data_IF_011566373981
#
_entry.id   IF_011566373981
#
_cell.length_a   1.000
_cell.length_b   1.000
_cell.length_c   1.000
_cell.angle_alpha   90.00
_cell.angle_beta   90.00
_cell.angle_gamma   90.00
#
_symmetry.space_group_name_H-M   'P 1'
#
loop_
_entity.id
_entity.type
_entity.pdbx_description
1 polymer ?
#
# COMPACT_ATOMS: atom_id res chain seq x y z
N UNK A 1 6.34 29.09 40.41
CA UNK A 1 6.39 28.53 38.68
C UNK A 1 5.05 28.24 38.25
N UNK A 2 4.27 28.90 38.14
CA UNK A 2 2.96 29.33 37.39
C UNK A 2 2.68 28.44 36.08
N UNK A 3 2.70 26.98 36.05
CA UNK A 3 2.34 25.74 35.12
C UNK A 3 1.09 27.10 35.03
N UNK A 4 0.97 27.53 33.95
CA UNK A 4 -0.33 28.27 33.43
C UNK A 4 -0.53 27.30 32.73
N UNK A 5 -1.91 25.97 32.96
CA UNK A 5 -2.77 25.12 32.33
C UNK A 5 -3.26 25.63 31.14
N UNK A 6 -2.52 25.42 29.78
CA UNK A 6 -3.27 25.85 28.27
C UNK A 6 -4.27 24.97 27.89
N UNK A 7 -5.82 25.10 28.15
CA UNK A 7 -6.32 24.36 27.84
C UNK A 7 -6.73 24.00 26.10
N UNK A 8 -6.82 23.17 25.80
CA UNK A 8 -6.76 22.54 24.69
C UNK A 8 -8.06 23.69 23.34
N UNK A 9 -7.58 24.11 22.57
CA UNK A 9 -8.24 24.88 21.63
C UNK A 9 -9.62 24.47 20.67
N UNK A 10 -9.48 23.11 20.57
CA UNK A 10 -10.13 22.14 19.76
C UNK A 10 -10.96 22.16 20.46
N UNK A 11 -11.14 20.92 21.69
CA UNK A 11 -12.29 20.74 22.31
C UNK A 11 -12.12 21.16 23.65
N UNK A 12 -11.47 22.05 24.04
CA UNK A 12 -11.51 22.80 25.24
C UNK A 12 -12.39 22.15 26.79
N UNK A 13 -11.66 20.74 26.19
CA UNK A 13 -11.99 20.05 27.71
C UNK A 13 -10.71 19.87 28.46
N UNK A 14 -9.84 19.57 27.32
CA UNK A 14 -8.27 18.85 28.59
C UNK A 14 -7.40 19.82 27.85
N UNK A 15 -6.38 19.63 28.92
CA UNK A 15 -5.15 20.58 28.93
C UNK A 15 -4.49 20.23 27.37
N UNK A 16 -3.97 21.32 27.21
CA UNK A 16 -3.37 21.34 25.58
C UNK A 16 -1.65 20.37 25.80
N UNK A 17 -1.74 19.52 25.22
CA UNK A 17 -0.34 18.65 25.33
C UNK A 17 0.63 19.12 24.41
N UNK A 18 -0.15 19.36 23.27
CA UNK A 18 0.73 19.49 21.64
C UNK A 18 0.69 20.87 21.05
N UNK A 19 1.54 21.23 20.55
CA UNK A 19 1.23 22.15 19.51
C UNK A 19 1.16 22.44 17.97
N UNK A 20 0.74 22.29 16.80
CA UNK A 20 0.31 22.02 15.44
C UNK A 20 1.64 23.10 15.38
N UNK A 21 2.61 22.10 14.41
CA UNK A 21 4.15 23.26 13.99
C UNK A 21 3.20 23.87 12.57
N UNK A 22 2.30 23.40 11.86
CA UNK A 22 1.76 25.08 10.62
C UNK A 22 0.88 25.86 11.19
N UNK A 23 -0.08 25.71 12.15
CA UNK A 23 -0.64 26.28 12.62
C UNK A 23 -0.77 27.13 14.39
N UNK A 24 -0.27 26.56 14.52
CA UNK A 24 0.46 26.71 16.33
C UNK A 24 -1.03 26.59 17.09
N UNK A 25 -1.94 25.88 16.60
CA UNK A 25 -3.10 25.61 17.97
C UNK A 25 -2.50 24.40 18.50
N UNK A 26 -2.98 24.78 19.62
CA UNK A 26 -2.42 23.96 21.22
C UNK A 26 -3.79 22.38 21.23
N UNK A 27 -3.54 21.63 21.23
CA UNK A 27 -4.42 20.62 21.18
C UNK A 27 -4.16 19.20 22.29
N UNK A 28 -4.84 18.69 23.07
CA UNK A 28 -4.38 17.82 23.61
C UNK A 28 -4.39 15.84 23.30
N UNK A 29 -5.02 15.69 21.95
CA UNK A 29 -4.71 14.36 21.50
C UNK A 29 -4.65 14.36 20.20
N UNK A 30 -4.53 13.04 19.70
CA UNK A 30 -4.66 13.09 18.11
C UNK A 30 -6.07 12.65 17.60
N UNK A 31 -7.18 12.76 18.37
CA UNK A 31 -8.33 12.50 18.02
C UNK A 31 -8.54 14.54 17.74
N UNK A 32 -8.00 15.35 18.44
CA UNK A 32 -8.06 16.28 18.38
C UNK A 32 -7.15 17.25 17.34
N UNK A 33 -6.33 16.84 16.69
CA UNK A 33 -5.31 16.66 15.69
C UNK A 33 -6.04 16.55 14.46
N UNK A 34 -7.12 15.55 14.68
CA UNK A 34 -7.92 14.73 13.22
C UNK A 34 -9.42 15.15 13.34
N UNK A 35 -9.59 16.79 13.92
CA UNK A 35 -10.81 17.51 14.16
C UNK A 35 -11.29 17.86 12.69
N UNK A 36 -12.40 17.61 12.21
CA UNK A 36 -12.82 18.09 10.85
C UNK A 36 -13.38 19.38 11.03
N UNK A 37 -13.55 19.93 12.17
CA UNK A 37 -14.28 21.83 11.96
C UNK A 37 -12.87 22.38 12.46
N UNK A 38 -11.98 22.52 13.03
CA UNK A 38 -11.25 23.45 13.28
C UNK A 38 -9.70 22.77 12.75
N UNK A 39 -9.05 21.67 12.54
CA UNK A 39 -7.67 21.51 11.98
C UNK A 39 -7.95 20.30 10.97
N UNK A 40 -8.84 20.31 10.21
CA UNK A 40 -9.04 19.73 8.64
C UNK A 40 -7.92 19.89 8.05
N UNK A 41 -7.82 21.44 7.69
CA UNK A 41 -6.57 21.67 6.66
C UNK A 41 -5.06 21.16 6.62
N UNK A 42 -4.80 21.85 8.34
CA UNK A 42 -3.23 20.78 8.18
C UNK A 42 -3.33 19.35 8.79
N UNK A 43 -4.11 18.88 9.21
CA UNK A 43 -4.64 17.21 9.30
C UNK A 43 -3.94 16.50 7.42
N UNK A 44 -5.01 16.89 6.72
CA UNK A 44 -4.81 16.98 5.03
C UNK A 44 -3.55 17.15 4.88
N UNK A 45 -3.45 18.47 4.48
CA UNK A 45 -1.60 18.74 4.53
C UNK A 45 -0.67 17.79 4.66
N UNK A 46 -0.84 17.37 6.11
CA UNK A 46 0.41 16.33 6.57
C UNK A 46 0.33 15.06 5.92
N UNK A 47 -0.76 14.46 6.07
CA UNK A 47 -1.23 13.50 5.06
C UNK A 47 -0.70 13.23 3.73
N UNK A 48 -1.30 14.33 3.18
CA UNK A 48 -0.78 14.87 1.43
C UNK A 48 0.27 14.73 1.67
N UNK A 49 1.36 15.44 2.33
CA UNK A 49 2.65 15.51 2.49
C UNK A 49 3.48 14.01 2.42
N UNK A 50 3.02 13.37 4.00
CA UNK A 50 3.33 12.20 4.05
C UNK A 50 3.00 11.03 3.11
N UNK A 51 2.10 11.09 2.08
CA UNK A 51 2.37 9.92 0.64
C UNK A 51 3.13 10.69 -0.27
N UNK A 52 3.02 12.19 -0.48
CA UNK A 52 3.75 12.65 -1.29
C UNK A 52 5.57 12.29 -1.50
N UNK A 53 5.94 12.00 -0.07
CA UNK A 53 7.20 12.09 0.43
C UNK A 53 7.40 10.37 0.05
N UNK A 54 6.55 9.30 0.75
CA UNK A 54 6.81 8.29 0.59
C UNK A 54 6.37 7.76 -0.91
N UNK A 55 5.52 7.83 -2.06
CA UNK A 55 5.11 7.69 -2.87
C UNK A 55 6.11 8.27 -4.40
N UNK A 56 7.04 9.35 -4.29
CA UNK A 56 7.50 10.30 -5.27
C UNK A 56 9.06 9.97 -4.86
N UNK A 57 9.44 10.00 -3.23
CA UNK A 57 10.41 9.38 -3.07
C UNK A 57 11.17 8.51 -3.46
N UNK A 58 10.05 7.39 -4.07
CA UNK A 58 10.62 6.09 -4.34
C UNK A 58 10.81 5.85 -6.08
N UNK A 59 9.92 6.90 -6.80
CA UNK A 59 10.17 7.27 -8.27
C UNK A 59 11.56 7.66 -8.43
N UNK A 60 12.31 6.31 -8.90
CA UNK A 60 13.57 7.13 -9.70
C UNK A 60 13.29 7.54 -10.50
N UNK A 61 14.31 9.16 -10.48
CA UNK A 61 13.76 9.97 -11.04
C UNK A 61 14.56 9.66 -13.24
N UNK A 62 15.30 9.10 -12.58
CA UNK A 62 16.23 8.44 -13.97
C UNK A 62 15.34 7.09 -15.12
N UNK A 63 14.22 6.76 -14.12
CA UNK A 63 13.08 5.94 -14.60
C UNK A 63 12.08 6.41 -15.25
N UNK A 64 11.55 7.96 -14.30
CA UNK A 64 10.83 8.58 -15.26
C UNK A 64 11.18 9.17 -16.24
N UNK A 65 12.49 10.06 -16.67
CA UNK A 65 13.53 10.49 -17.08
C UNK A 65 13.64 9.49 -18.59
N UNK A 66 13.42 7.86 -18.53
CA UNK A 66 14.12 7.26 -19.02
C UNK A 66 12.59 6.99 -20.21
N UNK A 67 11.25 6.78 -19.35
CA UNK A 67 10.02 6.50 -19.97
C UNK A 67 9.54 7.81 -20.84
N UNK A 68 9.79 9.26 -20.18
CA UNK A 68 9.31 9.86 -21.06
C UNK A 68 10.41 10.63 -22.17
N UNK A 69 12.07 9.96 -22.28
CA UNK A 69 12.37 9.86 -23.43
C UNK A 69 11.80 9.22 -25.08
N UNK A 70 11.43 7.47 -24.31
CA UNK A 70 10.82 6.80 -24.56
C UNK A 70 9.91 7.21 -26.11
N UNK A 71 8.82 7.85 -24.84
CA UNK A 71 7.23 8.08 -25.48
C UNK A 71 7.46 9.48 -26.03
N UNK A 72 9.02 10.36 -26.09
CA UNK A 72 9.38 11.22 -27.38
C UNK A 72 9.76 10.64 -28.25
N UNK A 73 10.59 9.81 -28.28
CA UNK A 73 11.35 9.21 -29.53
C UNK A 73 10.37 8.40 -30.60
N UNK A 74 8.92 8.40 -29.49
CA UNK A 74 8.04 7.48 -30.47
C UNK A 74 7.17 8.89 -31.38
N UNK A 75 7.49 9.72 -30.41
CA UNK A 75 5.89 10.75 -30.78
C UNK A 75 7.35 11.38 -32.01
N UNK A 76 8.35 11.81 -32.11
CA UNK A 76 8.92 12.31 -33.22
C UNK A 76 9.18 11.15 -34.58
N UNK A 77 9.37 10.13 -34.31
CA UNK A 77 9.83 9.49 -35.28
C UNK A 77 8.61 8.84 -36.33
N UNK A 78 6.98 9.23 -35.45
CA UNK A 78 6.00 8.92 -36.62
C UNK A 78 5.50 10.57 -36.19
N UNK A 79 5.47 10.72 -37.72
CA UNK A 79 4.62 12.45 -38.24
C UNK A 79 3.00 12.15 -37.43
N UNK A 80 1.94 13.33 -37.27
CA UNK A 80 0.87 12.91 -36.93
C UNK A 80 0.01 12.44 -37.93
N UNK A 81 -0.07 11.37 -38.18
CA UNK A 81 -0.98 10.54 -39.87
C UNK A 81 -1.14 8.94 -39.78
N UNK A 82 -0.47 8.63 -38.55
CA UNK A 82 -0.70 7.34 -38.68
C UNK A 82 -1.84 6.71 -37.03
N UNK A 83 -3.31 6.39 -37.56
CA UNK A 83 -4.07 6.35 -37.50
C UNK A 83 -3.80 4.97 -35.69
N UNK A 84 -4.31 5.11 -35.00
CA UNK A 84 -4.55 4.28 -33.90
C UNK A 84 -4.69 2.51 -33.67
N UNK A 85 -3.21 2.02 -34.21
CA UNK A 85 -3.27 0.55 -34.15
C UNK A 85 -1.98 -0.05 -33.34
N UNK A 86 -2.29 -0.44 -32.24
CA UNK A 86 -2.18 -1.95 -31.26
C UNK A 86 -0.37 -1.27 -31.37
N UNK A 87 0.59 -1.25 -30.09
CA UNK A 87 1.77 -1.65 -29.94
C UNK A 87 1.96 -2.58 -28.96
N UNK A 88 1.85 -3.90 -29.78
CA UNK A 88 2.44 -4.89 -28.44
C UNK A 88 4.07 -4.42 -28.20
N UNK A 89 4.47 -4.77 -26.85
CA UNK A 89 5.53 -4.43 -26.67
C UNK A 89 6.36 -6.07 -26.39
N UNK A 90 7.66 -5.97 -27.79
CA UNK A 90 7.94 -7.35 -28.07
C UNK A 90 9.47 -6.82 -27.46
N UNK A 91 9.16 -7.75 -25.49
CA UNK A 91 10.68 -7.63 -24.37
C UNK A 91 11.05 -8.89 -25.20
N UNK A 92 12.84 -9.19 -25.52
CA UNK A 92 13.77 -9.73 -25.88
C UNK A 92 13.86 -11.28 -24.44
N UNK A 93 12.71 -12.12 -24.66
CA UNK A 93 13.37 -13.46 -23.68
C UNK A 93 13.17 -14.28 -24.81
N UNK A 94 14.63 -14.78 -24.93
CA UNK A 94 14.41 -16.37 -25.65
C UNK A 94 14.33 -17.43 -24.58
N UNK A 95 13.39 -17.93 -24.48
CA UNK A 95 12.19 -19.46 -24.98
C UNK A 95 11.26 -20.01 -25.00
N UNK A 96 11.06 -20.13 -26.11
CA UNK A 96 9.89 -21.43 -26.28
C UNK A 96 8.58 -21.34 -25.52
N UNK A 97 7.68 -20.99 -26.08
CA UNK A 97 6.83 -21.81 -26.34
C UNK A 97 5.42 -20.77 -27.53
N UNK A 98 5.59 -22.25 -28.07
CA UNK A 98 4.28 -22.18 -29.29
C UNK A 98 3.26 -22.37 -28.65
N UNK A 99 2.67 -21.28 -28.21
CA UNK A 99 1.07 -21.68 -27.40
C UNK A 99 0.08 -20.42 -28.50
N UNK A 100 0.16 -20.22 -29.11
CA UNK A 100 -1.13 -20.19 -30.32
C UNK A 100 -2.29 -21.17 -30.19
N UNK A 101 -2.97 -21.11 -29.50
CA UNK A 101 -4.03 -22.54 -29.11
C UNK A 101 -4.60 -21.68 -30.42
N UNK A 102 -4.59 -22.74 -31.48
CA UNK A 102 -6.17 -21.67 -32.73
C UNK A 102 -7.21 -22.26 -32.31
N UNK A 103 -7.56 -21.23 -30.96
CA UNK A 103 -9.16 -21.06 -30.46
C UNK A 103 -9.49 -19.90 -30.96
N UNK A 104 -10.34 -19.80 -31.54
CA UNK A 104 -11.29 -18.39 -32.14
C UNK A 104 -11.58 -17.59 -30.90
N UNK A 105 -12.14 -18.03 -29.66
CA UNK A 105 -12.61 -17.02 -29.09
C UNK A 105 -11.51 -17.37 -28.05
N UNK A 106 -11.32 -15.66 -27.88
CA UNK A 106 -10.19 -15.60 -26.30
C UNK A 106 -11.20 -16.42 -25.10
N UNK A 107 -9.65 -16.40 -24.48
CA UNK A 107 -10.29 -17.25 -22.76
C UNK A 107 -11.21 -16.16 -22.00
N UNK A 108 -10.21 -14.95 -21.85
CA UNK A 108 -10.76 -14.03 -22.14
C UNK A 108 -12.65 -13.37 -21.50
N UNK A 109 -13.31 -13.96 -22.69
CA UNK A 109 -13.95 -13.54 -23.54
C UNK A 109 -14.92 -14.35 -22.72
N UNK A 110 -14.35 -15.74 -22.46
CA UNK A 110 -15.39 -16.72 -21.83
C UNK A 110 -15.49 -16.74 -20.36
N UNK A 111 -13.99 -16.04 -20.00
CA UNK A 111 -14.25 -15.83 -18.44
C UNK A 111 -14.91 -14.78 -17.69
N UNK A 112 -15.18 -13.63 -18.69
CA UNK A 112 -15.16 -12.02 -18.16
C UNK A 112 -17.15 -12.16 -17.68
N UNK A 113 -17.72 -13.33 -17.40
CA UNK A 113 -19.20 -13.12 -17.41
C UNK A 113 -19.11 -14.17 -16.14
N UNK A 114 -18.16 -14.77 -15.87
CA UNK A 114 -18.75 -16.16 -14.90
C UNK A 114 -18.18 -15.33 -13.33
N UNK A 115 -18.61 -15.76 -12.21
CA UNK A 115 -18.09 -15.32 -10.81
C UNK A 115 -16.79 -16.52 -10.61
N UNK A 116 -15.88 -15.68 -10.50
CA UNK A 116 -14.63 -15.97 -10.34
C UNK A 116 -14.24 -16.74 -9.03
N UNK A 117 -15.33 -16.51 -8.00
CA UNK A 117 -15.73 -16.94 -6.42
C UNK A 117 -15.41 -18.51 -6.45
N UNK A 118 -16.30 -18.66 -8.03
CA UNK A 118 -16.93 -20.64 -7.64
C UNK A 118 -15.81 -21.19 -8.74
N UNK A 119 -14.73 -21.93 -7.92
CA UNK A 119 -13.88 -22.69 -8.84
C UNK A 119 -14.56 -23.99 -9.48
N UNK A 120 -15.45 -24.36 -9.23
CA UNK A 120 -16.18 -25.45 -10.46
C UNK A 120 -16.87 -24.87 -11.57
N UNK A 121 -17.36 -23.33 -11.77
CA UNK A 121 -18.22 -22.75 -12.86
C UNK A 121 -16.51 -22.49 -13.76
N UNK A 122 -15.28 -21.72 -13.01
CA UNK A 122 -14.16 -21.51 -13.71
C UNK A 122 -13.84 -22.91 -14.45
N UNK A 123 -14.25 -24.04 -13.54
CA UNK A 123 -13.12 -25.09 -14.23
C UNK A 123 -14.01 -25.80 -15.07
N UNK A 124 -15.21 -25.93 -15.56
CA UNK A 124 -16.19 -26.21 -16.57
C UNK A 124 -16.15 -25.36 -17.97
N UNK A 125 -15.57 -24.03 -17.70
CA UNK A 125 -15.25 -23.35 -18.63
C UNK A 125 -14.52 -23.79 -19.92
N UNK A 126 -13.51 -24.16 -19.37
CA UNK A 126 -12.00 -24.03 -19.42
C UNK A 126 -12.09 -25.47 -20.69
N UNK A 127 -11.16 -25.72 -22.00
CA UNK A 127 -11.34 -26.55 -22.75
C UNK A 127 -10.55 -27.37 -22.41
N UNK A 128 -10.74 -29.04 -22.63
CA UNK A 128 -10.30 -30.47 -21.97
C UNK A 128 -8.46 -30.22 -22.16
N UNK A 129 -7.97 -29.39 -23.38
CA UNK A 129 -6.74 -28.92 -23.24
C UNK A 129 -6.58 -27.85 -22.31
N UNK A 130 -6.99 -27.27 -22.31
CA UNK A 130 -6.21 -26.18 -21.09
C UNK A 130 -6.07 -26.63 -19.63
N UNK A 131 -7.26 -27.66 -19.46
CA UNK A 131 -7.14 -28.43 -17.86
C UNK A 131 -6.04 -29.28 -17.78
N UNK A 132 -6.10 -30.19 -19.19
CA UNK A 132 -4.53 -30.50 -18.99
C UNK A 132 -3.24 -29.79 -18.40
N UNK A 133 -3.31 -28.49 -19.13
CA UNK A 133 -2.38 -27.95 -19.01
C UNK A 133 -2.23 -27.41 -18.21
N UNK A 134 -3.34 -27.08 -17.24
CA UNK A 134 -3.42 -26.60 -16.02
C UNK A 134 -2.93 -27.75 -14.93
N UNK A 135 -3.35 -28.89 -15.18
CA UNK A 135 -2.73 -30.11 -14.29
C UNK A 135 -1.31 -30.41 -14.28
N UNK A 136 -0.60 -30.34 -16.03
CA UNK A 136 0.72 -30.28 -15.70
C UNK A 136 1.54 -29.56 -14.93
N UNK A 137 0.78 -28.22 -14.79
CA UNK A 137 1.48 -27.05 -14.31
C UNK A 137 1.03 -27.21 -12.81
N UNK A 138 0.09 -27.54 -12.61
CA UNK A 138 0.00 -27.75 -10.96
C UNK A 138 1.14 -28.88 -10.19
N UNK A 139 1.15 -30.10 -11.58
CA UNK A 139 2.15 -31.04 -10.73
C UNK A 139 3.40 -30.73 -10.89
N UNK A 140 3.54 -29.77 -11.70
CA UNK A 140 5.52 -29.55 -12.03
C UNK A 140 5.12 -28.53 -10.30
N UNK A 141 4.58 -27.43 -10.06
CA UNK A 141 4.59 -26.41 -9.13
C UNK A 141 4.51 -27.53 -8.03
N UNK A 142 3.58 -28.51 -7.61
CA UNK A 142 3.60 -29.13 -6.40
C UNK A 142 4.88 -29.72 -6.00
N UNK A 143 5.69 -30.65 -7.21
CA UNK A 143 6.84 -30.63 -7.47
C UNK A 143 7.97 -29.75 -6.89
N UNK A 144 7.88 -28.62 -7.10
CA UNK A 144 8.39 -27.71 -6.68
C UNK A 144 8.50 -27.03 -5.30
N UNK A 145 7.55 -27.44 -4.56
CA UNK A 145 6.85 -26.56 -3.37
C UNK A 145 6.19 -25.78 -3.23
N UNK A 146 4.61 -25.49 -3.06
CA UNK A 146 3.90 -23.82 -3.10
C UNK A 146 4.23 -23.76 -2.60
N UNK A 147 5.25 -22.78 -2.29
CA UNK A 147 5.37 -21.15 -0.86
C UNK A 147 4.46 -20.63 -1.32
N UNK A 148 3.16 -20.83 -0.58
CA UNK A 148 2.07 -19.42 -0.86
C UNK A 148 2.98 -18.31 0.31
N UNK A 149 4.00 -17.43 -0.55
CA UNK A 149 3.94 -16.82 -0.11
C UNK A 149 3.12 -15.30 0.13
N UNK A 150 2.20 -15.79 1.29
CA UNK A 150 1.69 -14.74 1.83
C UNK A 150 2.42 -13.65 2.36
N UNK A 151 3.31 -12.68 1.92
CA UNK A 151 4.01 -11.21 2.61
C UNK A 151 2.50 -10.24 2.60
N UNK A 152 2.13 -10.19 4.01
CA UNK A 152 1.14 -9.17 4.00
C UNK A 152 1.50 -7.48 2.89
N UNK A 153 0.32 -7.34 1.79
CA UNK A 153 0.77 -6.25 1.03
C UNK A 153 0.93 -5.27 1.62
N UNK A 154 0.91 -5.28 2.75
CA UNK A 154 1.57 -3.52 3.80
C UNK A 154 2.79 -3.61 3.71
N UNK A 155 3.89 -3.22 3.38
CA UNK A 155 4.99 -2.99 3.64
C UNK A 155 5.54 -1.98 4.72
N UNK A 156 5.24 -2.23 5.87
CA UNK A 156 5.36 -1.83 7.63
C UNK A 156 5.72 -2.53 8.00
N UNK A 157 7.28 -2.21 8.41
CA UNK A 157 7.82 -3.07 9.89
C UNK A 157 6.47 -3.22 11.16
N UNK A 158 6.32 -3.81 10.93
CA UNK A 158 5.74 -4.16 12.80
C UNK A 158 6.71 -4.21 13.86
N UNK A 159 7.58 -2.50 14.01
CA UNK A 159 7.87 -2.29 15.46
C UNK A 159 6.73 -1.81 15.96
N UNK A 160 5.68 -3.00 16.29
CA UNK A 160 4.80 -2.64 17.66
C UNK A 160 5.85 -2.67 18.67
N UNK A 161 6.16 -1.85 19.23
CA UNK A 161 6.04 -1.84 20.35
C UNK A 161 4.93 -1.77 21.32
N UNK A 162 4.15 -2.90 21.82
CA UNK A 162 2.80 -2.81 22.35
C UNK A 162 3.85 -2.44 24.24
N UNK A 163 3.77 -1.61 24.61
CA UNK A 163 4.23 -1.55 26.25
C UNK A 163 2.82 -1.76 27.18
N UNK A 164 2.73 -2.50 27.62
CA UNK A 164 1.53 -2.15 28.55
C UNK A 164 1.60 -1.09 29.77
N UNK A 165 0.70 0.20 29.51
CA UNK A 165 1.07 0.94 30.31
C UNK A 165 -0.13 0.24 31.53
N UNK A 166 0.66 -0.42 32.63
CA UNK A 166 0.28 -0.05 33.66
C UNK A 166 0.04 -1.33 34.68
N UNK A 167 1.36 -2.21 35.51
CA UNK A 167 1.23 -3.05 36.81
C UNK A 167 1.78 -1.75 37.90
N UNK A 168 0.48 -1.33 38.50
CA UNK A 168 0.94 -0.36 39.76
C UNK A 168 0.97 -1.05 40.89
N UNK A 169 2.08 -1.06 41.61
CA UNK A 169 2.42 -1.31 42.97
C UNK A 169 3.57 -2.04 43.35
N UNK A 170 4.73 -0.95 44.44
CA UNK A 170 4.43 -0.05 45.67
C UNK A 170 5.09 0.52 45.99
N UNK A 171 5.01 1.73 46.21
CA UNK A 171 5.90 2.83 46.81
C UNK A 171 6.05 1.97 48.24
N UNK A 172 7.58 1.68 48.70
CA UNK A 172 8.25 1.27 49.91
C UNK A 172 8.48 2.72 50.87
N UNK A 173 7.32 3.44 51.26
CA UNK A 173 7.80 4.06 52.49
C UNK A 173 8.51 3.51 53.69
N UNK A 174 9.67 3.72 53.66
CA UNK A 174 10.24 3.48 54.96
C UNK A 174 10.55 4.61 55.63
N UNK A 175 9.93 5.12 56.44
CA UNK A 175 10.63 5.82 57.97
C UNK A 175 11.32 5.81 58.88
N UNK A 176 12.10 6.65 59.35
CA UNK A 176 12.92 7.08 60.00
C UNK A 176 13.67 5.61 61.31
N UNK A 177 15.03 5.80 61.69
CA UNK A 177 15.18 5.88 62.68
C UNK A 177 16.52 6.45 62.60
N UNK A 178 16.52 7.00 64.60
CA UNK A 178 17.79 7.94 64.69
C UNK A 178 18.53 7.02 65.70
N UNK A 179 19.72 7.64 66.01
CA UNK A 179 20.36 6.93 66.64
C UNK A 179 22.04 6.70 66.23
N UNK A 180 23.02 7.35 66.60
CA UNK A 180 24.27 7.87 67.47
C UNK A 180 24.96 8.42 66.65
#
# INVERSE_FOLDING_TARGET
MDSEEKLCRICHKDNAKYVCPQCGIEFCSSSCYRNPEKHLKCSEDFYRRCVQENVIGRTDDDKVKRMKDILRRFHNENPPGIEQENFEINSDEEEDDGLDSDDDDPLEKRLGTLDLDNSEEVWNVLTPEEKAEFERMVRKTAAKGVEVVAEPWCPGKSNVFIEEVGSSSTVKLEEEEDDD
#
